data_IF_169384484756
#
_entry.id   IF_169384484756
#
_cell.length_a   1.000
_cell.length_b   1.000
_cell.length_c   1.000
_cell.angle_alpha   90.00
_cell.angle_beta   90.00
_cell.angle_gamma   90.00
#
_symmetry.space_group_name_H-M   'P 1'
#
loop_
_entity.id
_entity.type
_entity.pdbx_description
1 polymer ?
#
# COMPACT_ATOMS: atom_id res chain seq x y z
N UNK A 1 -64.53 -1.29 15.94
CA UNK A 1 -63.95 -2.63 15.26
C UNK A 1 -62.87 -2.09 15.57
N UNK A 2 -61.23 -1.97 15.99
CA UNK A 2 -61.15 -3.02 17.45
C UNK A 2 -60.63 -4.05 16.36
N UNK A 3 -59.11 -4.71 16.63
CA UNK A 3 -58.28 -4.34 17.31
C UNK A 3 -56.81 -5.10 16.79
N UNK A 4 -55.66 -4.31 17.16
CA UNK A 4 -54.38 -4.71 17.44
C UNK A 4 -54.59 -6.49 17.81
N UNK A 5 -52.98 -6.76 18.24
CA UNK A 5 -52.49 -7.24 19.14
C UNK A 5 -51.01 -7.14 19.34
N UNK A 6 -50.86 -7.08 20.65
CA UNK A 6 -49.79 -6.11 21.44
C UNK A 6 -49.52 -7.57 22.55
N UNK A 7 -48.00 -7.73 22.61
CA UNK A 7 -47.71 -8.27 24.26
C UNK A 7 -45.74 -8.76 23.75
N UNK A 8 -45.23 -7.86 24.43
CA UNK A 8 -44.42 -7.86 25.81
C UNK A 8 -43.90 -9.14 26.06
N UNK A 9 -42.55 -8.83 26.49
CA UNK A 9 -41.54 -9.53 27.23
C UNK A 9 -41.86 -10.00 28.79
N UNK A 10 -41.47 -10.91 29.32
CA UNK A 10 -41.65 -11.12 30.43
C UNK A 10 -40.29 -11.91 31.32
N UNK A 11 -39.50 -11.58 32.02
CA UNK A 11 -38.18 -11.82 32.06
C UNK A 11 -38.70 -12.79 33.91
N UNK A 12 -37.77 -13.77 33.57
CA UNK A 12 -38.04 -14.82 34.65
C UNK A 12 -36.00 -14.96 35.34
N UNK A 13 -35.61 -14.55 36.46
CA UNK A 13 -35.03 -14.52 36.73
C UNK A 13 -34.98 -16.24 38.04
N UNK A 14 -33.77 -16.88 38.53
CA UNK A 14 -33.39 -17.72 39.28
C UNK A 14 -33.75 -19.26 39.44
N UNK A 15 -32.13 -19.88 38.88
CA UNK A 15 -31.75 -21.08 40.12
C UNK A 15 -30.18 -21.09 40.02
N UNK A 16 -29.48 -20.89 40.83
CA UNK A 16 -28.15 -21.98 41.09
C UNK A 16 -27.84 -23.17 41.60
N UNK A 17 -26.42 -23.57 40.96
CA UNK A 17 -25.87 -24.75 41.88
C UNK A 17 -26.25 -26.02 41.00
N UNK A 18 -25.12 -26.74 40.48
CA UNK A 18 -24.69 -27.99 40.56
C UNK A 18 -23.42 -28.17 40.18
N UNK A 19 -22.21 -28.05 40.78
CA UNK A 19 -20.88 -28.05 40.95
C UNK A 19 -20.62 -29.37 40.26
N UNK A 20 -20.56 -30.33 39.30
CA UNK A 20 -20.06 -32.26 39.70
C UNK A 20 -18.22 -32.27 38.91
N UNK A 21 -17.58 -32.34 39.93
CA UNK A 21 -16.15 -32.87 39.32
C UNK A 21 -16.23 -34.15 39.55
N UNK A 22 -15.86 -34.99 38.20
CA UNK A 22 -15.34 -36.03 38.09
C UNK A 22 -13.72 -35.85 37.28
N UNK A 23 -12.55 -36.58 37.82
CA UNK A 23 -11.76 -36.82 38.34
C UNK A 23 -11.53 -38.05 37.28
N UNK A 24 -10.45 -37.86 36.24
CA UNK A 24 -9.96 -39.30 35.42
C UNK A 24 -8.91 -39.03 35.98
N UNK A 25 -7.67 -39.83 36.89
CA UNK A 25 -6.44 -40.05 36.92
C UNK A 25 -6.00 -40.77 35.87
N UNK A 26 -4.70 -40.55 35.35
CA UNK A 26 -3.70 -41.14 34.12
C UNK A 26 -2.64 -40.79 34.85
N UNK A 27 -2.16 -42.00 35.49
CA UNK A 27 -0.68 -42.07 36.05
C UNK A 27 0.59 -41.62 35.27
N UNK A 28 1.35 -41.20 35.65
CA UNK A 28 2.88 -40.76 35.31
C UNK A 28 3.33 -41.78 34.53
N UNK A 29 4.03 -41.65 33.86
CA UNK A 29 5.44 -41.98 33.01
C UNK A 29 6.57 -41.18 32.46
N UNK A 30 7.41 -40.82 33.78
CA UNK A 30 8.80 -39.35 33.52
C UNK A 30 9.40 -40.00 32.47
N UNK A 31 9.57 -39.05 31.19
CA UNK A 31 10.59 -39.39 30.42
C UNK A 31 11.33 -37.75 30.21
N UNK A 32 12.42 -37.77 31.06
CA UNK A 32 13.54 -36.80 31.14
C UNK A 32 13.52 -36.66 29.28
N UNK A 33 13.10 -34.97 29.18
CA UNK A 33 14.01 -34.33 28.10
C UNK A 33 14.14 -33.09 28.60
N UNK A 34 15.58 -33.05 28.85
CA UNK A 34 16.30 -31.64 29.35
C UNK A 34 16.25 -30.75 27.73
N UNK A 35 15.24 -29.92 28.17
CA UNK A 35 15.43 -28.72 27.20
C UNK A 35 16.70 -27.83 27.92
N UNK A 36 17.92 -27.81 26.69
CA UNK A 36 18.98 -27.54 26.57
C UNK A 36 18.54 -25.75 25.77
N UNK A 37 18.11 -25.12 26.76
CA UNK A 37 18.21 -23.57 26.13
C UNK A 37 19.65 -23.24 25.99
N UNK A 38 20.03 -23.43 24.83
CA UNK A 38 21.42 -22.20 24.73
C UNK A 38 21.44 -20.62 24.66
N UNK A 39 21.91 -19.80 25.61
CA UNK A 39 21.55 -18.55 25.33
C UNK A 39 21.95 -17.47 23.88
N UNK A 40 22.32 -18.37 23.08
CA UNK A 40 23.64 -17.26 22.14
C UNK A 40 22.53 -17.42 21.20
N UNK A 41 21.69 -17.88 20.42
CA UNK A 41 20.17 -17.60 19.28
C UNK A 41 19.68 -16.67 19.46
N UNK A 42 19.40 -16.18 20.27
CA UNK A 42 18.86 -14.62 20.91
C UNK A 42 19.58 -13.42 20.43
N UNK A 43 20.53 -13.36 20.55
CA UNK A 43 21.25 -12.07 20.52
C UNK A 43 21.90 -12.03 18.97
N UNK A 44 22.15 -12.83 18.00
CA UNK A 44 22.04 -12.93 16.62
C UNK A 44 21.08 -12.60 15.60
N UNK A 45 20.14 -12.62 16.72
CA UNK A 45 18.51 -12.35 15.35
C UNK A 45 18.09 -11.16 15.90
N UNK A 46 19.00 -10.58 17.13
CA UNK A 46 18.35 -9.27 17.04
C UNK A 46 19.50 -7.78 16.29
N UNK A 47 20.52 -8.66 15.94
CA UNK A 47 21.56 -7.36 15.07
C UNK A 47 20.90 -7.86 13.61
N UNK A 48 20.46 -9.03 13.59
CA UNK A 48 20.05 -9.72 11.94
C UNK A 48 18.74 -8.16 11.36
N UNK A 49 17.32 -8.36 12.73
CA UNK A 49 16.54 -7.22 12.68
C UNK A 49 17.41 -6.31 12.16
N UNK A 50 17.99 -5.65 13.32
CA UNK A 50 18.80 -3.90 13.24
C UNK A 50 19.60 -4.03 11.86
N UNK A 51 19.81 -4.85 11.27
CA UNK A 51 20.69 -5.01 9.95
C UNK A 51 19.38 -5.08 8.85
N UNK A 52 18.86 -5.42 8.69
CA UNK A 52 17.22 -5.39 7.88
C UNK A 52 16.56 -4.11 7.94
N UNK A 53 16.59 -3.70 8.99
CA UNK A 53 16.15 -1.93 9.07
C UNK A 53 16.90 -1.13 8.07
N UNK A 54 18.52 -1.58 8.17
CA UNK A 54 18.73 -0.35 7.37
C UNK A 54 18.85 -0.16 5.89
N UNK A 55 18.21 -1.63 5.41
CA UNK A 55 17.93 -1.79 4.03
C UNK A 55 17.41 -0.36 2.95
N UNK A 56 17.80 -0.20 2.22
CA UNK A 56 16.98 0.81 1.36
C UNK A 56 16.38 0.67 0.44
N UNK A 57 15.59 -0.35 0.17
CA UNK A 57 14.43 -0.97 -0.68
C UNK A 57 13.32 -1.40 0.23
N UNK A 58 12.29 -0.85 -0.03
CA UNK A 58 11.11 -1.47 1.24
C UNK A 58 10.62 -2.65 0.91
N UNK A 59 10.59 -3.15 -0.24
CA UNK A 59 10.34 -4.83 -0.90
C UNK A 59 11.67 -5.45 0.23
N UNK A 60 12.74 -5.08 -0.06
CA UNK A 60 14.50 -5.99 0.32
C UNK A 60 14.13 -6.19 1.92
N UNK A 61 13.55 -5.40 2.63
CA UNK A 61 13.70 -5.01 4.00
C UNK A 61 12.31 -5.82 4.01
N UNK A 62 11.32 -6.05 3.73
CA UNK A 62 10.62 -7.03 4.21
C UNK A 62 10.58 -8.48 4.23
N UNK A 63 11.30 -8.43 3.14
CA UNK A 63 11.71 -9.58 2.90
C UNK A 63 12.70 -10.38 3.95
N UNK A 64 13.60 -9.36 4.24
CA UNK A 64 14.59 -9.85 5.26
C UNK A 64 14.06 -9.85 6.59
N UNK A 65 12.84 -9.05 6.90
CA UNK A 65 12.19 -9.46 8.21
C UNK A 65 11.27 -10.44 8.26
N UNK A 66 11.19 -10.88 7.07
CA UNK A 66 10.27 -12.07 6.92
C UNK A 66 11.10 -13.17 7.11
N UNK A 67 12.45 -13.46 6.34
CA UNK A 67 13.46 -14.40 6.50
C UNK A 67 14.13 -14.51 7.88
N UNK A 68 14.60 -13.59 8.70
CA UNK A 68 15.06 -13.73 10.22
C UNK A 68 13.86 -14.04 10.79
N UNK A 69 12.37 -13.74 10.64
CA UNK A 69 11.31 -14.58 11.52
C UNK A 69 11.12 -15.76 11.28
N UNK A 70 11.24 -16.50 9.90
CA UNK A 70 11.04 -17.83 9.60
C UNK A 70 12.26 -18.64 10.73
N UNK A 71 13.73 -18.22 11.02
CA UNK A 71 14.71 -18.94 10.87
C UNK A 71 14.57 -19.49 12.54
N UNK A 72 13.33 -19.03 12.88
CA UNK A 72 12.92 -19.89 14.48
C UNK A 72 12.59 -18.56 15.20
N UNK A 73 11.28 -18.80 15.80
CA UNK A 73 10.04 -18.22 16.70
C UNK A 73 10.51 -16.80 17.14
N UNK A 74 9.14 -15.80 16.21
CA UNK A 74 8.97 -14.42 16.74
C UNK A 74 9.46 -14.37 18.18
N UNK A 75 10.46 -13.45 17.83
CA UNK A 75 10.89 -12.96 19.67
C UNK A 75 10.12 -12.92 20.54
N UNK A 76 10.23 -13.63 20.99
CA UNK A 76 9.13 -13.56 22.72
C UNK A 76 9.86 -13.27 23.46
N UNK A 77 10.25 -11.58 22.95
CA UNK A 77 10.49 -10.63 24.00
C UNK A 77 8.98 -9.81 24.57
N UNK A 78 7.91 -10.81 24.84
CA UNK A 78 7.04 -9.99 25.74
C UNK A 78 6.25 -11.20 26.83
N UNK A 79 7.37 -11.07 27.83
CA UNK A 79 6.97 -11.24 29.03
C UNK A 79 7.73 -11.01 30.52
N UNK A 80 8.28 -9.86 29.97
CA UNK A 80 9.24 -9.05 31.40
C UNK A 80 9.06 -7.56 30.57
N UNK A 81 7.91 -6.47 30.84
CA UNK A 81 8.35 -5.18 30.26
C UNK A 81 8.62 -5.10 30.90
N UNK A 82 9.84 -3.97 31.14
CA UNK A 82 10.91 -2.87 32.18
C UNK A 82 10.47 -2.02 31.34
N UNK A 83 10.28 -0.76 32.03
CA UNK A 83 9.64 0.17 31.79
C UNK A 83 11.10 1.45 31.14
N UNK A 84 10.95 1.94 29.74
CA UNK A 84 11.65 3.08 29.56
C UNK A 84 11.89 3.72 30.02
N UNK A 85 13.48 4.50 30.28
CA UNK A 85 13.99 5.76 30.68
C UNK A 85 13.72 6.42 29.93
N UNK A 86 12.26 7.38 29.72
CA UNK A 86 11.93 8.24 28.61
C UNK A 86 13.37 9.38 28.83
N UNK A 87 13.79 9.79 29.55
CA UNK A 87 14.82 10.76 30.02
C UNK A 87 16.10 10.23 29.37
N UNK A 88 16.73 9.47 29.38
CA UNK A 88 18.12 8.89 28.69
C UNK A 88 17.82 8.60 27.57
N UNK A 89 16.01 8.34 27.22
CA UNK A 89 16.40 7.79 25.93
C UNK A 89 16.07 9.00 24.81
N UNK A 90 15.64 10.27 25.18
CA UNK A 90 15.60 11.30 24.96
C UNK A 90 16.85 12.08 24.66
N UNK A 91 17.35 12.33 25.82
CA UNK A 91 18.99 13.14 25.85
C UNK A 91 20.35 11.97 24.59
N UNK A 92 19.86 10.52 24.25
CA UNK A 92 20.89 10.05 23.26
C UNK A 92 19.79 10.55 21.91
N UNK A 93 18.77 10.49 21.75
CA UNK A 93 18.10 10.77 20.36
C UNK A 93 18.65 12.08 20.36
N UNK A 94 18.58 13.16 20.88
CA UNK A 94 18.95 14.59 20.99
C UNK A 94 20.33 14.62 20.40
N UNK A 95 21.27 13.73 21.17
CA UNK A 95 22.73 13.52 21.38
C UNK A 95 23.26 13.07 19.84
N UNK A 96 22.50 12.38 18.81
CA UNK A 96 23.12 11.73 17.48
C UNK A 96 22.88 10.72 17.66
N UNK A 97 22.20 9.75 17.95
CA UNK A 97 22.20 8.66 18.80
C UNK A 97 21.04 7.66 19.33
N UNK A 98 20.01 7.66 17.86
CA UNK A 98 18.36 6.96 18.60
C UNK A 98 18.67 5.63 19.47
N UNK A 99 19.18 5.40 20.42
CA UNK A 99 18.71 4.18 21.70
C UNK A 99 17.74 4.35 22.31
N UNK A 100 16.77 3.27 22.71
CA UNK A 100 15.81 3.26 23.60
C UNK A 100 16.56 2.57 24.72
N UNK A 101 17.17 3.60 25.91
CA UNK A 101 17.28 3.23 27.19
C UNK A 101 16.52 2.47 28.27
N UNK A 102 16.54 1.78 28.39
CA UNK A 102 15.59 0.62 29.78
C UNK A 102 16.17 1.18 31.41
N UNK A 103 15.15 1.49 31.62
CA UNK A 103 15.49 1.99 33.38
C UNK A 103 15.56 0.49 34.50
N UNK A 104 17.02 1.53 34.80
CA UNK A 104 17.55 0.14 35.68
C UNK A 104 19.12 0.01 35.71
N UNK A 105 20.03 0.30 34.61
CA UNK A 105 21.05 -0.28 34.23
C UNK A 105 21.67 0.94 34.79
N UNK A 106 22.16 0.57 36.31
CA UNK A 106 23.28 1.04 36.95
C UNK A 106 24.50 0.36 36.59
N UNK A 107 25.08 1.43 35.31
CA UNK A 107 27.11 1.39 35.47
C UNK A 107 27.89 1.43 36.78
N UNK A 108 28.01 0.79 37.45
CA UNK A 108 28.60 1.09 38.09
C UNK A 108 30.32 1.02 37.61
N UNK A 109 31.22 1.85 37.35
CA UNK A 109 32.62 2.07 36.80
C UNK A 109 32.97 2.49 37.65
N UNK A 110 32.71 2.09 39.11
CA UNK A 110 34.54 1.95 39.92
C UNK A 110 35.57 1.66 38.99
N UNK A 111 36.48 2.93 39.00
CA UNK A 111 38.00 2.91 38.83
C UNK A 111 38.56 2.37 39.93
N UNK A 112 39.26 0.91 39.78
CA UNK A 112 40.07 0.48 40.81
C UNK A 112 41.59 -0.26 40.02
N UNK A 113 42.30 0.84 39.85
CA UNK A 113 43.80 0.58 39.50
C UNK A 113 44.22 -0.61 40.50
N UNK A 114 44.40 -1.94 40.68
CA UNK A 114 45.09 -2.98 41.31
C UNK A 114 46.12 -3.93 40.00
N UNK A 115 47.67 -2.98 40.26
CA UNK A 115 48.31 -3.61 39.53
C UNK A 115 48.71 -5.22 40.20
N UNK A 116 48.52 -6.51 39.24
CA UNK A 116 48.74 -7.64 39.77
C UNK A 116 50.13 -8.24 38.34
N UNK A 117 51.45 -8.34 39.21
CA UNK A 117 52.79 -8.48 38.23
C UNK A 117 52.61 -10.00 38.95
N UNK A 118 52.49 -11.23 38.04
CA UNK A 118 53.03 -12.45 38.11
C UNK A 118 53.87 -13.07 36.75
N UNK A 119 54.63 -13.19 36.91
CA UNK A 119 55.94 -14.10 36.53
C UNK A 119 55.12 -15.37 36.01
N UNK A 120 56.00 -16.38 34.37
CA UNK A 120 55.95 -17.02 33.98
C UNK A 120 55.02 -17.60 33.01
N UNK A 121 56.56 -17.28 31.91
CA UNK A 121 56.32 -18.19 31.03
C UNK A 121 55.17 -19.12 30.24
N UNK A 122 54.26 -18.48 29.00
CA UNK A 122 53.48 -19.13 28.55
C UNK A 122 53.39 -18.26 27.48
N UNK A 123 54.20 -17.33 26.77
CA UNK A 123 53.69 -16.23 25.46
C UNK A 123 54.23 -16.85 24.15
N UNK A 124 53.34 -17.82 23.72
CA UNK A 124 53.40 -17.79 21.82
C UNK A 124 52.13 -18.49 21.38
N UNK A 125 50.96 -18.91 22.43
CA UNK A 125 49.94 -19.02 21.34
C UNK A 125 48.66 -18.72 21.69
N UNK A 126 48.57 -17.65 22.26
CA UNK A 126 47.12 -16.61 22.56
C UNK A 126 47.30 -15.28 22.08
N UNK A 127 48.25 -14.51 21.47
CA UNK A 127 48.23 -13.31 21.05
C UNK A 127 47.88 -13.34 19.55
N UNK A 128 47.72 -14.46 18.49
CA UNK A 128 47.40 -14.55 17.26
C UNK A 128 45.68 -14.57 17.13
N UNK A 129 44.76 -14.45 18.42
CA UNK A 129 43.32 -14.43 18.08
C UNK A 129 42.65 -13.57 18.43
N UNK A 130 43.09 -12.53 19.12
CA UNK A 130 42.45 -11.92 19.91
C UNK A 130 42.73 -9.94 18.53
N UNK A 131 43.68 -10.29 18.20
CA UNK A 131 43.63 -8.73 17.21
C UNK A 131 42.67 -8.87 15.89
N UNK A 132 42.07 -9.76 15.85
CA UNK A 132 40.85 -9.47 14.58
C UNK A 132 39.16 -9.09 14.75
N UNK A 133 39.23 -8.63 15.64
CA UNK A 133 37.71 -7.52 15.96
C UNK A 133 38.03 -6.45 16.46
N UNK A 134 38.93 -5.40 15.97
CA UNK A 134 38.57 -3.98 15.88
C UNK A 134 38.36 -3.22 15.00
N UNK A 135 36.97 -3.10 14.55
CA UNK A 135 37.02 -2.10 13.21
C UNK A 135 36.72 -1.11 13.61
N UNK A 136 37.62 -0.22 13.99
CA UNK A 136 37.80 1.06 13.92
C UNK A 136 39.65 2.15 14.01
N UNK A 137 39.84 1.47 12.50
CA UNK A 137 40.99 2.21 12.01
C UNK A 137 41.01 1.90 10.54
N UNK A 138 39.65 2.60 9.86
CA UNK A 138 40.08 3.53 8.41
C UNK A 138 38.67 4.04 7.76
N UNK A 139 38.12 4.97 8.25
CA UNK A 139 37.27 5.62 6.88
C UNK A 139 36.96 5.50 5.85
N UNK A 140 36.86 3.87 5.28
CA UNK A 140 36.39 3.81 4.00
C UNK A 140 34.73 3.38 4.41
N UNK A 141 33.34 4.18 4.09
CA UNK A 141 32.13 3.62 4.13
C UNK A 141 32.58 2.65 3.08
N UNK A 142 32.07 1.54 3.08
CA UNK A 142 31.64 0.82 2.21
C UNK A 142 30.42 1.27 1.30
N UNK A 143 30.41 1.33 -0.09
CA UNK A 143 29.40 1.31 -1.18
C UNK A 143 28.62 1.09 -0.59
N UNK A 144 27.55 1.79 -0.12
CA UNK A 144 25.89 1.71 0.04
C UNK A 144 25.07 0.37 -0.61
N UNK A 145 25.73 -0.23 -1.60
CA UNK A 145 25.16 -1.30 -2.11
C UNK A 145 25.57 -2.61 -1.99
N UNK A 146 27.88 -2.49 -1.37
CA UNK A 146 28.25 -3.34 -1.27
C UNK A 146 27.48 -4.32 0.77
N UNK A 147 27.42 -3.01 1.41
CA UNK A 147 26.73 -3.56 2.12
C UNK A 147 25.09 -4.03 2.66
N UNK A 148 24.73 -3.99 1.77
CA UNK A 148 23.16 -4.30 0.92
C UNK A 148 23.27 -5.54 1.06
N UNK A 149 24.15 -6.20 -0.05
CA UNK A 149 24.52 -7.03 -0.36
C UNK A 149 25.13 -8.39 0.64
N UNK A 150 26.06 -8.11 1.68
CA UNK A 150 26.53 -8.58 2.59
C UNK A 150 25.26 -9.02 3.69
N UNK A 151 24.22 -8.25 3.72
CA UNK A 151 23.34 -7.99 5.11
C UNK A 151 22.43 -9.42 4.21
N UNK A 152 22.42 -9.29 2.92
CA UNK A 152 21.23 -10.28 2.00
C UNK A 152 22.00 -11.39 1.98
N UNK A 153 23.30 -11.60 2.03
CA UNK A 153 23.72 -12.83 1.76
C UNK A 153 24.15 -13.57 3.17
N UNK A 154 23.67 -12.73 4.26
CA UNK A 154 23.84 -13.69 6.07
C UNK A 154 22.59 -13.85 6.26
N UNK A 155 21.53 -13.48 5.48
CA UNK A 155 20.10 -13.27 5.76
C UNK A 155 19.65 -14.64 5.17
N UNK A 156 20.49 -15.00 4.51
CA UNK A 156 20.07 -16.14 3.39
C UNK A 156 19.04 -15.96 2.71
N UNK A 157 18.99 -14.41 1.71
CA UNK A 157 18.15 -13.59 1.24
C UNK A 157 17.93 -14.07 -0.35
N UNK A 158 16.99 -14.86 -1.18
CA UNK A 158 16.75 -15.32 -2.50
C UNK A 158 16.21 -13.93 -2.99
N UNK A 159 16.22 -13.85 -4.16
CA UNK A 159 15.73 -12.74 -5.21
C UNK A 159 13.90 -13.33 -5.49
N UNK A 160 13.85 -14.43 -4.67
CA UNK A 160 12.78 -14.88 -4.94
C UNK A 160 11.71 -14.78 -3.62
N UNK A 161 12.41 -14.56 -2.58
CA UNK A 161 11.93 -14.40 -1.40
C UNK A 161 11.78 -12.64 -1.20
N UNK A 162 12.61 -11.46 -2.41
CA UNK A 162 12.30 -10.29 -1.83
C UNK A 162 10.75 -10.13 -3.00
N UNK A 163 10.98 -10.80 -4.23
CA UNK A 163 9.58 -10.88 -5.12
C UNK A 163 8.17 -11.19 -4.53
N UNK A 164 8.30 -11.87 -2.99
CA UNK A 164 7.23 -11.80 -2.50
C UNK A 164 6.77 -10.69 -2.04
N UNK A 165 7.14 -9.41 -1.72
CA UNK A 165 6.72 -7.86 -1.23
C UNK A 165 6.69 -7.14 -2.17
N UNK A 166 6.77 -7.74 -3.24
CA UNK A 166 6.73 -6.32 -4.49
C UNK A 166 5.79 -5.32 -4.44
N UNK A 167 5.62 -4.24 -5.22
CA UNK A 167 4.37 -3.74 -5.05
C UNK A 167 2.92 -4.68 -6.04
N UNK A 168 3.09 -5.19 -6.81
CA UNK A 168 2.13 -5.52 -7.13
C UNK A 168 1.40 -6.81 -6.49
N UNK A 169 2.90 -7.70 -5.76
CA UNK A 169 1.65 -8.80 -4.62
C UNK A 169 1.56 -8.28 -3.34
N UNK A 170 1.63 -7.20 -2.84
CA UNK A 170 1.28 -6.06 -1.60
C UNK A 170 -0.04 -5.95 -1.86
N UNK A 171 -0.44 -5.89 -3.29
CA UNK A 171 -1.61 -4.58 -3.60
C UNK A 171 -2.51 -6.32 -3.97
N UNK A 172 -2.15 -7.06 -4.22
CA UNK A 172 -2.88 -8.55 -5.21
C UNK A 172 -2.84 -9.58 -4.32
N UNK A 173 -2.31 -9.72 -3.21
CA UNK A 173 -1.93 -10.99 -3.14
C UNK A 173 -1.53 -11.76 -3.79
N UNK A 174 -0.22 -12.18 -4.67
CA UNK A 174 -0.15 -12.27 -5.86
C UNK A 174 1.04 -14.00 -5.54
N UNK A 175 1.94 -13.72 -4.46
CA UNK A 175 2.45 -15.02 -3.44
C UNK A 175 1.68 -16.15 -2.43
N UNK A 176 0.97 -14.86 -1.97
CA UNK A 176 0.22 -15.62 -0.65
C UNK A 176 -1.10 -14.39 -0.34
N UNK A 177 -2.12 -15.77 -0.35
CA UNK A 177 -3.05 -14.70 0.13
C UNK A 177 -3.16 -14.47 1.28
N UNK A 178 -3.83 -12.90 1.81
CA UNK A 178 -3.88 -11.99 2.81
C UNK A 178 -4.56 -12.93 3.86
N UNK A 179 -3.63 -12.87 5.11
CA UNK A 179 -4.65 -13.51 6.42
C UNK A 179 -5.54 -12.55 6.91
N UNK A 180 -6.04 -11.51 5.89
CA UNK A 180 -7.19 -10.62 6.33
C UNK A 180 -8.99 -11.55 5.63
N UNK A 181 -8.24 -12.38 4.50
CA UNK A 181 -9.20 -13.14 4.05
C UNK A 181 -10.26 -12.31 3.06
N UNK A 182 -11.17 -12.69 2.92
CA UNK A 182 -12.56 -12.70 2.11
C UNK A 182 -13.48 -11.31 2.48
N UNK A 183 -14.23 -10.81 1.69
CA UNK A 183 -15.36 -9.60 2.40
C UNK A 183 -15.18 -8.50 3.05
N UNK A 184 -13.13 -8.34 3.02
CA UNK A 184 -12.79 -7.19 4.04
C UNK A 184 -12.15 -6.24 3.13
N UNK A 185 -12.69 -4.69 3.19
CA UNK A 185 -12.53 -3.87 2.42
C UNK A 185 -10.81 -3.50 2.66
N UNK A 186 -10.24 -3.29 1.53
CA UNK A 186 -8.96 -2.73 1.25
C UNK A 186 -8.34 -1.91 0.22
N UNK A 187 -7.40 -0.49 0.25
CA UNK A 187 -7.50 -0.01 -0.53
C UNK A 187 -7.08 -0.24 -2.09
N UNK A 188 -8.04 0.53 -3.22
CA UNK A 188 -7.40 -0.32 -4.59
C UNK A 188 -7.06 0.52 -5.66
N UNK A 189 -7.12 1.92 -5.42
CA UNK A 189 -6.60 2.99 -6.49
C UNK A 189 -6.29 4.05 -5.28
N UNK A 190 -5.36 4.93 -5.44
CA UNK A 190 -4.85 6.23 -4.51
C UNK A 190 -6.06 7.19 -3.86
N UNK A 191 -6.15 7.16 -2.24
CA UNK A 191 -7.11 7.82 -1.97
C UNK A 191 -6.58 9.58 -1.57
N UNK A 192 -7.04 10.04 -2.18
CA UNK A 192 -6.40 11.60 -1.75
C UNK A 192 -7.37 12.50 -1.55
N UNK A 193 -7.05 13.46 -0.97
CA UNK A 193 -7.84 15.07 -0.47
C UNK A 193 -6.68 15.48 -1.50
N UNK A 194 -7.14 16.67 -2.00
CA UNK A 194 -6.16 17.98 -3.01
C UNK A 194 -7.42 18.88 -2.97
N UNK A 195 -7.11 19.68 -1.22
CA UNK A 195 -7.82 21.36 -1.08
C UNK A 195 -7.88 21.92 -2.29
N UNK A 196 -6.51 21.90 -2.86
CA UNK A 196 -5.98 23.08 -4.21
C UNK A 196 -5.98 22.29 -5.10
N UNK A 197 -6.91 22.36 -6.55
CA UNK A 197 -6.90 21.63 -7.76
C UNK A 197 -7.24 23.09 -8.45
N UNK A 198 -6.49 23.54 -9.48
CA UNK A 198 -6.59 24.63 -10.36
C UNK A 198 -6.53 24.21 -11.78
N UNK A 199 -7.62 24.87 -12.37
CA UNK A 199 -7.89 24.26 -13.84
C UNK A 199 -7.57 25.83 -14.36
N UNK A 200 -7.12 25.08 -15.88
CA UNK A 200 -6.24 26.33 -16.46
C UNK A 200 -7.71 26.95 -17.45
N UNK A 201 -8.57 25.61 -18.31
CA UNK A 201 -9.46 26.03 -18.80
C UNK A 201 -10.56 25.01 -18.42
N UNK A 202 -11.59 25.54 -17.01
CA UNK A 202 -12.64 24.80 -16.82
C UNK A 202 -13.89 24.37 -17.50
N UNK A 203 -14.17 23.22 -18.16
CA UNK A 203 -15.34 22.88 -18.92
C UNK A 203 -16.49 23.71 -18.52
N UNK A 204 -17.12 24.81 -19.62
CA UNK A 204 -18.05 25.61 -18.93
C UNK A 204 -19.48 25.34 -20.13
N UNK A 205 -19.65 24.60 -21.04
CA UNK A 205 -20.21 23.76 -22.04
C UNK A 205 -20.47 22.57 -21.91
N UNK A 206 -20.23 22.05 -21.00
CA UNK A 206 -20.55 20.14 -21.30
C UNK A 206 -21.18 19.73 -22.23
N UNK A 207 -21.07 19.23 -23.19
CA UNK A 207 -21.92 18.57 -24.34
C UNK A 207 -21.68 17.19 -24.97
N UNK A 208 -22.18 16.80 -25.67
CA UNK A 208 -21.92 15.46 -26.53
C UNK A 208 -22.95 15.77 -27.42
N UNK A 209 -22.42 14.80 -28.48
CA UNK A 209 -23.27 14.28 -29.94
C UNK A 209 -24.67 14.39 -29.93
N UNK A 210 -25.54 13.53 -28.85
CA UNK A 210 -26.55 13.54 -28.67
C UNK A 210 -27.16 14.17 -27.44
N UNK A 211 -26.99 15.32 -26.80
CA UNK A 211 -27.47 15.95 -25.79
C UNK A 211 -27.05 17.31 -26.31
N UNK A 212 -27.84 18.38 -25.63
CA UNK A 212 -27.89 19.66 -25.80
C UNK A 212 -26.80 20.22 -24.64
N UNK A 213 -25.57 21.34 -25.07
CA UNK A 213 -24.91 21.65 -24.16
C UNK A 213 -25.53 22.92 -23.15
N UNK A 214 -25.32 22.25 -22.15
CA UNK A 214 -25.38 23.22 -20.68
C UNK A 214 -24.47 24.25 -20.23
N UNK A 215 -24.69 25.55 -20.39
CA UNK A 215 -23.73 26.48 -20.44
C UNK A 215 -23.68 27.37 -19.16
N UNK A 216 -22.34 27.37 -18.71
CA UNK A 216 -22.17 27.57 -16.92
C UNK A 216 -21.04 29.34 -17.14
N UNK A 217 -21.37 30.12 -16.29
CA UNK A 217 -20.90 31.24 -16.35
C UNK A 217 -19.38 30.98 -15.43
N UNK A 218 -18.82 31.82 -15.54
CA UNK A 218 -17.32 31.87 -15.11
C UNK A 218 -18.03 31.76 -13.53
N UNK A 219 -18.51 32.44 -12.96
CA UNK A 219 -19.44 32.53 -11.45
C UNK A 219 -19.53 30.88 -11.22
N UNK A 220 -20.00 30.40 -12.03
CA UNK A 220 -20.78 28.92 -12.02
C UNK A 220 -19.83 27.70 -11.80
N UNK A 221 -18.42 27.74 -12.64
CA UNK A 221 -17.47 27.15 -12.35
C UNK A 221 -16.43 27.86 -12.76
N UNK A 222 -15.87 28.00 -11.08
CA UNK A 222 -14.12 29.07 -10.74
C UNK A 222 -13.52 27.34 -11.22
N UNK A 223 -12.21 28.24 -11.37
CA UNK A 223 -10.84 27.77 -12.42
C UNK A 223 -10.81 26.96 -10.81
N UNK A 224 -10.96 27.17 -9.87
CA UNK A 224 -9.82 26.57 -7.81
C UNK A 224 -11.14 25.78 -7.58
N UNK A 225 -10.93 24.48 -7.10
CA UNK A 225 -11.76 23.37 -6.76
C UNK A 225 -10.97 22.76 -5.20
N UNK A 226 -11.40 21.77 -5.26
CA UNK A 226 -11.23 20.63 -4.39
C UNK A 226 -11.06 19.54 -4.76
N UNK A 227 -10.23 18.17 -4.93
CA UNK A 227 -10.38 17.28 -6.32
C UNK A 227 -10.11 15.73 -4.75
N UNK A 228 -10.86 14.77 -5.11
CA UNK A 228 -10.98 14.07 -4.11
C UNK A 228 -10.95 12.39 -4.71
N UNK A 229 -10.32 11.67 -4.51
CA UNK A 229 -10.86 10.11 -4.77
C UNK A 229 -11.01 9.40 -3.55
N UNK A 230 -11.89 8.60 -3.32
CA UNK A 230 -11.84 6.99 -2.22
C UNK A 230 -12.03 6.18 -3.50
N UNK A 231 -11.09 5.04 -3.04
CA UNK A 231 -10.75 3.84 -3.49
C UNK A 231 -11.10 2.38 -2.60
N UNK A 232 -11.43 1.71 -3.21
CA UNK A 232 -11.75 0.48 -2.16
C UNK A 232 -11.67 -0.90 -2.88
N UNK A 233 -11.16 -1.92 -2.55
CA UNK A 233 -11.56 -3.59 -3.27
C UNK A 233 -11.54 -3.97 -1.76
N UNK A 234 -12.30 -5.33 -2.35
CA UNK A 234 -12.66 -6.46 -1.55
C UNK A 234 -11.97 -7.85 -2.08
N UNK A 235 -11.53 -8.85 -1.69
CA UNK A 235 -11.75 -10.12 -2.41
C UNK A 235 -12.61 -10.74 -2.15
N UNK A 236 -13.72 -11.24 -3.02
CA UNK A 236 -14.82 -11.80 -3.36
C UNK A 236 -14.54 -13.16 -2.98
N UNK A 237 -13.68 -13.79 -4.28
CA UNK A 237 -13.61 -15.55 -3.82
C UNK A 237 -11.90 -15.79 -3.92
N UNK A 238 -11.60 -16.63 -3.39
CA UNK A 238 -9.61 -16.81 -3.60
C UNK A 238 -9.30 -18.49 -4.46
N UNK A 239 -8.39 -18.33 -4.53
CA UNK A 239 -7.78 -19.51 -5.37
C UNK A 239 -9.46 -20.34 -6.17
N UNK A 240 -9.43 -19.53 -7.28
CA UNK A 240 -10.27 -19.85 -8.15
C UNK A 240 -9.87 -21.38 -9.45
N UNK A 241 -10.76 -22.17 -9.70
CA UNK A 241 -10.08 -23.11 -10.63
C UNK A 241 -8.95 -23.59 -10.23
N UNK A 242 -8.92 -24.06 -9.18
CA UNK A 242 -7.75 -24.45 -8.65
C UNK A 242 -6.39 -23.95 -8.74
N UNK A 243 -6.09 -22.57 -9.09
CA UNK A 243 -5.11 -21.92 -9.27
C UNK A 243 -5.12 -20.91 -8.07
N UNK A 244 -3.75 -19.76 -7.78
CA UNK A 244 -4.36 -18.87 -6.92
C UNK A 244 -5.02 -17.33 -7.71
N UNK A 245 -5.60 -18.00 -8.31
CA UNK A 245 -6.43 -16.69 -8.97
C UNK A 245 -7.76 -16.22 -8.10
N UNK A 246 -7.29 -15.25 -7.95
CA UNK A 246 -8.53 -14.38 -7.16
C UNK A 246 -9.92 -13.09 -7.88
N UNK A 247 -10.90 -13.19 -7.31
CA UNK A 247 -12.15 -12.64 -7.76
C UNK A 247 -12.01 -11.37 -6.78
N UNK A 248 -12.09 -10.22 -7.02
CA UNK A 248 -11.76 -8.89 -6.22
C UNK A 248 -13.61 -7.96 -7.22
N UNK A 249 -13.87 -7.40 -5.98
CA UNK A 249 -14.71 -6.21 -6.30
C UNK A 249 -14.05 -4.81 -5.85
N UNK A 250 -14.44 -4.08 -6.48
CA UNK A 250 -13.65 -2.60 -6.70
C UNK A 250 -14.55 -1.87 -6.82
N UNK A 251 -14.41 -0.47 -5.64
CA UNK A 251 -15.53 0.38 -6.25
C UNK A 251 -14.28 2.13 -6.10
N UNK A 252 -14.89 2.72 -7.10
CA UNK A 252 -13.64 4.15 -7.09
C UNK A 252 -14.30 5.01 -7.19
N UNK A 253 -14.59 6.18 -6.69
CA UNK A 253 -15.23 7.45 -6.78
C UNK A 253 -14.44 8.80 -6.73
N UNK A 254 -14.83 9.69 -7.62
CA UNK A 254 -13.82 10.76 -7.52
C UNK A 254 -14.52 11.95 -7.64
N UNK A 255 -14.21 13.00 -7.24
CA UNK A 255 -15.78 13.93 -7.31
C UNK A 255 -14.72 15.57 -7.08
N UNK A 256 -14.81 16.60 -7.86
CA UNK A 256 -14.61 17.57 -8.09
C UNK A 256 -15.68 18.95 -7.74
N UNK A 257 -15.01 19.14 -6.16
CA UNK A 257 -16.08 20.28 -5.05
C UNK A 257 -15.61 21.70 -5.65
N UNK A 258 -16.39 22.38 -5.99
CA UNK A 258 -16.19 23.96 -5.86
C UNK A 258 -16.07 25.03 -4.63
N UNK A 259 -15.73 23.98 -3.37
CA UNK A 259 -15.29 24.64 -2.57
C UNK A 259 -15.26 26.14 -2.01
N UNK A 260 -14.58 26.93 -3.12
CA UNK A 260 -14.25 28.22 -3.44
C UNK A 260 -15.51 29.34 -4.34
N UNK A 261 -16.35 28.45 -4.19
CA UNK A 261 -17.55 29.27 -4.80
C UNK A 261 -18.92 29.42 -4.12
N UNK A 262 -18.14 29.98 -3.16
CA UNK A 262 -19.68 30.51 -2.02
C UNK A 262 -20.64 31.11 -2.63
N UNK A 263 -20.93 31.87 -4.10
CA UNK A 263 -21.79 32.58 -4.78
C UNK A 263 -22.75 31.71 -5.01
N UNK A 264 -22.40 30.38 -5.48
CA UNK A 264 -23.07 29.34 -6.07
C UNK A 264 -23.55 28.24 -4.71
N UNK A 265 -23.20 28.22 -3.45
CA UNK A 265 -23.53 27.84 -2.35
C UNK A 265 -22.25 26.10 -2.05
N UNK A 266 -21.20 26.49 -3.13
CA UNK A 266 -20.16 25.32 -3.05
C UNK A 266 -20.28 23.87 -3.59
N UNK A 267 -21.04 24.51 -4.65
CA UNK A 267 -21.52 22.58 -5.48
C UNK A 267 -20.54 21.93 -5.90
N UNK A 268 -20.93 20.43 -5.82
CA UNK A 268 -20.25 19.67 -6.62
C UNK A 268 -20.02 19.43 -7.85
N UNK A 269 -18.94 19.89 -8.92
CA UNK A 269 -19.16 20.45 -10.25
C UNK A 269 -19.16 19.04 -10.92
N UNK A 270 -18.68 17.92 -10.24
CA UNK A 270 -18.64 16.21 -11.28
C UNK A 270 -18.25 15.36 -9.82
N UNK A 271 -18.90 14.18 -9.89
CA UNK A 271 -18.67 13.15 -9.25
C UNK A 271 -18.47 12.04 -10.42
N UNK A 272 -17.28 11.09 -9.90
CA UNK A 272 -17.31 9.78 -11.05
C UNK A 272 -17.68 8.67 -10.13
N UNK A 273 -18.22 7.80 -10.61
CA UNK A 273 -18.69 6.14 -9.66
C UNK A 273 -18.38 5.34 -10.41
N UNK A 274 -17.11 4.74 -10.73
CA UNK A 274 -16.54 3.33 -10.94
C UNK A 274 -16.62 2.12 -10.18
N UNK A 275 -17.36 1.55 -10.22
CA UNK A 275 -17.41 0.22 -9.54
C UNK A 275 -17.05 -0.97 -10.80
N UNK A 276 -16.42 -1.93 -10.12
CA UNK A 276 -15.97 -3.28 -11.33
C UNK A 276 -15.96 -4.41 -10.52
N UNK A 277 -15.91 -5.27 -11.53
CA UNK A 277 -15.30 -6.75 -10.79
C UNK A 277 -14.03 -7.31 -11.41
N UNK A 278 -13.47 -7.66 -11.16
CA UNK A 278 -11.83 -8.27 -11.93
C UNK A 278 -11.58 -9.48 -11.30
N UNK A 279 -11.20 -9.96 -12.23
CA UNK A 279 -10.03 -11.59 -11.63
C UNK A 279 -8.36 -11.32 -11.66
N UNK A 280 -7.61 -11.46 -11.01
CA UNK A 280 -6.31 -11.34 -11.26
C UNK A 280 -5.61 -12.94 -10.87
N UNK A 281 -5.08 -13.46 -12.26
CA UNK A 281 -3.73 -14.67 -12.11
C UNK A 281 -2.44 -14.05 -12.08
N UNK A 282 -1.65 -14.42 -10.73
CA UNK A 282 -0.44 -13.92 -10.41
C UNK A 282 0.07 -15.40 -11.51
N UNK A 283 1.23 -14.90 -12.38
CA UNK A 283 2.18 -15.67 -13.30
C UNK A 283 3.55 -15.30 -13.17
N UNK A 284 4.71 -16.44 -13.33
CA UNK A 284 5.79 -16.10 -13.09
C UNK A 284 6.84 -15.96 -14.42
N UNK A 285 6.56 -14.64 -14.85
CA UNK A 285 7.46 -14.73 -16.20
C UNK A 285 8.34 -13.82 -15.88
N UNK A 286 9.50 -14.36 -16.80
CA UNK A 286 10.50 -13.40 -16.82
C UNK A 286 10.65 -12.14 -18.49
N UNK A 287 10.44 -11.22 -18.21
CA UNK A 287 10.77 -10.27 -19.15
C UNK A 287 12.37 -9.83 -19.99
N UNK A 288 12.71 -9.26 -20.20
CA UNK A 288 14.02 -8.26 -20.81
C UNK A 288 14.32 -7.30 -20.09
N UNK A 289 15.55 -7.16 -19.89
CA UNK A 289 16.41 -5.91 -18.63
C UNK A 289 15.73 -6.17 -17.25
N UNK A 290 15.86 -7.85 -16.67
CA UNK A 290 15.23 -8.22 -15.51
C UNK A 290 14.23 -7.93 -15.17
N UNK A 291 13.08 -7.52 -16.24
CA UNK A 291 11.86 -7.22 -15.88
C UNK A 291 11.01 -8.62 -15.52
N UNK A 292 10.09 -8.72 -14.26
CA UNK A 292 9.10 -9.66 -14.46
C UNK A 292 7.78 -9.45 -14.41
N UNK A 293 6.66 -10.24 -15.07
CA UNK A 293 5.84 -10.44 -15.33
C UNK A 293 5.14 -10.91 -13.81
N UNK A 294 4.11 -10.35 -13.31
CA UNK A 294 3.51 -10.84 -11.74
C UNK A 294 2.17 -11.08 -12.06
N UNK A 295 1.62 -9.85 -13.16
CA UNK A 295 0.18 -10.64 -12.50
C UNK A 295 -0.52 -10.48 -14.13
N UNK A 296 -2.02 -11.21 -14.50
CA UNK A 296 -2.76 -10.91 -15.99
C UNK A 296 -4.09 -10.68 -15.16
N UNK A 297 -4.97 -9.97 -15.81
CA UNK A 297 -6.01 -9.72 -14.93
C UNK A 297 -7.08 -9.35 -16.43
N UNK A 298 -8.25 -9.55 -15.87
CA UNK A 298 -9.25 -8.95 -16.51
C UNK A 298 -10.77 -8.83 -16.09
N UNK A 299 -11.70 -7.79 -16.27
CA UNK A 299 -12.78 -7.25 -15.68
C UNK A 299 -13.23 -6.17 -16.51
N UNK A 300 -14.64 -6.40 -15.87
CA UNK A 300 -15.71 -5.76 -16.23
C UNK A 300 -15.74 -4.27 -15.11
N UNK A 301 -15.73 -2.91 -15.85
CA UNK A 301 -16.05 -1.90 -15.01
C UNK A 301 -17.15 -1.02 -15.82
N UNK A 302 -18.39 -0.22 -15.13
CA UNK A 302 -18.62 0.69 -15.25
C UNK A 302 -18.90 1.79 -15.04
N UNK A 303 -18.56 2.81 -15.35
CA UNK A 303 -18.09 4.10 -15.34
C UNK A 303 -19.21 5.19 -15.59
N UNK A 304 -19.81 6.63 -14.59
CA UNK A 304 -20.82 6.85 -14.99
C UNK A 304 -20.92 7.81 -13.81
N UNK A 305 -21.71 9.04 -13.50
CA UNK A 305 -21.25 10.38 -13.40
C UNK A 305 -22.86 10.44 -12.22
N UNK A 306 -23.89 9.70 -12.34
CA UNK A 306 -25.12 9.19 -11.67
C UNK A 306 -25.72 10.83 -11.96
N UNK A 307 -25.44 11.77 -13.08
CA UNK A 307 -26.55 12.80 -13.35
C UNK A 307 -27.55 12.39 -14.62
N UNK A 308 -28.78 13.10 -14.58
CA UNK A 308 -29.58 13.28 -15.16
C UNK A 308 -29.13 14.15 -16.70
N UNK A 309 -30.12 13.34 -17.99
CA UNK A 309 -29.65 14.42 -18.96
C UNK A 309 -29.92 16.16 -19.00
N UNK A 310 -29.14 17.04 -19.46
CA UNK A 310 -28.41 16.44 -20.76
C UNK A 310 -26.66 16.51 -20.02
N UNK A 311 -26.55 15.96 -18.67
CA UNK A 311 -25.13 16.12 -17.97
C UNK A 311 -24.78 14.53 -17.94
N UNK A 312 -25.83 14.07 -18.12
CA UNK A 312 -25.90 12.46 -17.81
C UNK A 312 -24.33 12.29 -18.89
N UNK A 313 -23.28 11.41 -17.99
CA UNK A 313 -22.33 10.41 -19.14
C UNK A 313 -21.91 9.35 -18.02
N UNK A 314 -22.38 7.72 -19.53
CA UNK A 314 -22.31 6.83 -18.70
C UNK A 314 -21.56 5.27 -20.06
N UNK A 315 -20.74 4.72 -19.22
CA UNK A 315 -19.86 3.87 -20.57
C UNK A 315 -19.65 2.33 -19.55
N UNK A 316 -19.72 1.59 -20.49
CA UNK A 316 -19.18 0.13 -19.81
C UNK A 316 -18.27 -0.73 -20.13
N UNK A 317 -17.12 -0.80 -19.99
CA UNK A 317 -15.80 -1.73 -20.31
C UNK A 317 -15.86 -2.77 -19.94
N UNK A 318 -14.96 -3.98 -20.95
CA UNK A 318 -14.59 -5.33 -20.30
C UNK A 318 -13.17 -4.63 -21.23
N UNK A 319 -12.27 -4.95 -19.76
CA UNK A 319 -10.53 -5.17 -20.02
C UNK A 319 -9.89 -6.45 -19.45
N UNK A 320 -8.66 -5.83 -20.14
CA UNK A 320 -7.68 -7.07 -19.63
C UNK A 320 -6.34 -5.79 -19.23
N UNK A 321 -5.65 -6.72 -18.26
CA UNK A 321 -4.87 -5.60 -17.71
C UNK A 321 -3.19 -6.75 -17.32
N UNK A 322 -1.96 -6.45 -17.16
CA UNK A 322 -1.19 -6.70 -17.16
C UNK A 322 -0.43 -6.17 -15.91
N UNK A 323 0.57 -6.84 -15.13
CA UNK A 323 1.26 -6.02 -13.98
C UNK A 323 2.86 -6.93 -13.80
N UNK A 324 3.85 -5.61 -14.33
CA UNK A 324 5.28 -6.10 -14.65
C UNK A 324 6.16 -4.90 -13.80
N UNK A 325 7.22 -5.68 -13.34
CA UNK A 325 8.46 -5.01 -12.41
C UNK A 325 9.56 -4.87 -13.26
N UNK A 326 9.97 -3.91 -12.35
CA UNK A 326 11.71 -4.01 -12.69
C UNK A 326 12.31 -3.37 -12.03
N UNK A 327 12.61 -3.90 -10.92
CA UNK A 327 13.39 -3.21 -9.30
C UNK A 327 12.21 -2.08 -8.93
N UNK A 328 12.70 -0.73 -9.10
CA UNK A 328 11.97 0.29 -8.30
C UNK A 328 11.08 0.26 -9.51
N UNK A 329 10.45 0.02 -10.40
CA UNK A 329 9.58 0.13 -11.77
C UNK A 329 8.71 -0.19 -11.49
N UNK A 330 7.19 -0.45 -11.10
CA UNK A 330 6.18 -1.04 -11.51
C UNK A 330 5.42 -0.43 -12.62
N UNK A 331 4.83 -1.30 -13.80
CA UNK A 331 4.15 -0.75 -14.67
C UNK A 331 2.80 -1.90 -14.98
N UNK A 332 1.32 -1.32 -15.06
CA UNK A 332 0.20 -1.70 -15.29
C UNK A 332 -0.52 -1.35 -16.37
N UNK A 333 -0.09 -2.13 -18.21
CA UNK A 333 -0.93 -1.68 -18.88
C UNK A 333 -2.28 -2.15 -18.75
N UNK A 334 -3.31 -1.58 -19.11
CA UNK A 334 -5.06 -1.97 -19.14
C UNK A 334 -5.34 -1.89 -20.44
N UNK A 335 -5.91 -2.57 -21.44
CA UNK A 335 -6.80 -2.52 -22.28
C UNK A 335 -8.09 -2.61 -22.34
N UNK A 336 -8.93 -1.87 -23.04
CA UNK A 336 -10.28 -2.38 -23.34
C UNK A 336 -11.26 -2.18 -24.05
N UNK A 337 -12.75 -2.91 -24.24
CA UNK A 337 -13.35 -2.66 -25.14
C UNK A 337 -14.59 -1.55 -24.39
N UNK A 338 -15.30 -1.34 -25.96
CA UNK A 338 -16.41 -0.75 -24.70
C UNK A 338 -17.60 -1.84 -25.47
N UNK A 339 -18.33 -1.84 -23.89
CA UNK A 339 -19.97 -2.69 -23.64
C UNK A 339 -20.67 -1.93 -24.38
N UNK A 340 -21.34 -2.31 -25.61
CA UNK A 340 -22.48 -0.87 -26.14
C UNK A 340 -23.55 -1.76 -25.51
N UNK A 341 -24.53 -1.31 -24.44
CA UNK A 341 -25.96 -2.05 -24.05
C UNK A 341 -26.78 -1.63 -25.03
N UNK A 342 -27.30 -2.79 -25.40
CA UNK A 342 -28.22 -2.59 -26.65
C UNK A 342 -29.88 -2.30 -25.79
N UNK A 343 -29.93 -1.32 -25.67
CA UNK A 343 -31.08 -0.70 -24.82
C UNK A 343 -32.27 -0.21 -25.75
N UNK A 344 -33.34 -0.85 -25.77
CA UNK A 344 -34.83 -0.11 -27.03
C UNK A 344 -35.19 1.43 -26.32
N UNK A 345 -34.26 2.08 -27.70
CA UNK A 345 -35.29 3.71 -27.33
C UNK A 345 -34.11 4.85 -26.71
N UNK A 346 -33.39 4.17 -25.66
CA UNK A 346 -32.70 5.76 -24.91
C UNK A 346 -31.16 5.77 -25.73
N UNK A 347 -30.88 6.90 -26.42
CA UNK A 347 -29.54 7.04 -26.77
C UNK A 347 -28.57 6.89 -25.79
N UNK A 348 -27.37 6.59 -26.53
CA UNK A 348 -26.32 6.64 -25.60
C UNK A 348 -25.97 7.79 -25.09
N UNK A 349 -25.56 7.84 -24.22
CA UNK A 349 -25.48 9.50 -23.61
C UNK A 349 -23.97 9.78 -23.81
N UNK A 350 -22.81 9.19 -24.60
CA UNK A 350 -21.66 9.75 -25.00
C UNK A 350 -21.02 8.51 -26.25
N UNK A 351 -21.86 8.86 -27.74
CA UNK A 351 -21.20 7.79 -28.61
C UNK A 351 -19.84 8.09 -28.40
N UNK A 352 -19.01 9.10 -28.24
CA UNK A 352 -17.67 9.19 -29.08
C UNK A 352 -16.50 9.40 -28.12
N UNK A 353 -17.30 8.63 -26.49
CA UNK A 353 -16.03 8.86 -25.71
C UNK A 353 -14.94 8.29 -25.80
N UNK A 354 -14.83 6.96 -26.58
CA UNK A 354 -13.51 6.07 -27.25
C UNK A 354 -12.61 7.16 -28.03
N UNK A 355 -12.75 8.15 -29.01
CA UNK A 355 -12.53 8.80 -29.79
C UNK A 355 -10.87 9.88 -28.64
N UNK A 356 -12.52 10.03 -27.30
CA UNK A 356 -11.63 11.20 -26.24
C UNK A 356 -10.77 10.16 -25.34
N UNK A 357 -11.09 9.16 -24.30
CA UNK A 357 -10.85 8.36 -23.28
C UNK A 357 -9.64 7.64 -23.95
N UNK A 358 -10.15 6.93 -25.50
CA UNK A 358 -9.11 5.64 -25.75
C UNK A 358 -9.47 4.68 -25.34
N UNK A 359 -8.12 3.27 -26.27
CA UNK A 359 -8.76 2.42 -25.89
C UNK A 359 -7.75 1.19 -24.88
N UNK A 360 -6.96 2.47 -23.94
CA UNK A 360 -6.26 1.86 -23.08
C UNK A 360 -5.67 3.12 -22.21
N UNK A 361 -4.93 2.34 -21.14
CA UNK A 361 -4.40 3.40 -20.04
C UNK A 361 -3.21 2.64 -19.74
N UNK A 362 -1.60 3.06 -19.90
CA UNK A 362 -1.10 2.52 -19.47
C UNK A 362 -0.48 3.45 -17.81
N UNK A 363 0.05 2.70 -16.46
CA UNK A 363 -0.19 2.88 -15.30
C UNK A 363 1.32 2.44 -14.63
N UNK A 364 2.51 3.71 -14.66
CA UNK A 364 3.72 3.59 -13.97
C UNK A 364 4.22 3.94 -13.16
N UNK A 365 4.60 3.23 -11.82
CA UNK A 365 5.03 3.86 -10.52
C UNK A 365 6.84 3.77 -10.39
N UNK A 366 7.33 4.34 -9.84
CA UNK A 366 8.48 4.62 -9.81
C UNK A 366 9.34 5.19 -8.17
N UNK A 367 9.67 4.41 -7.44
CA UNK A 367 10.42 4.57 -6.43
C UNK A 367 11.85 4.94 -6.25
N UNK A 368 11.82 6.65 -6.31
CA UNK A 368 13.08 7.44 -6.28
C UNK A 368 14.16 7.09 -5.33
N UNK A 369 13.57 7.13 -4.12
CA UNK A 369 14.50 7.50 -2.88
C UNK A 369 13.02 6.17 -1.61
N UNK A 370 13.80 6.39 -0.29
CA UNK A 370 12.98 5.56 0.98
C UNK A 370 11.57 6.93 0.87
N UNK A 371 11.69 7.64 0.41
CA UNK A 371 10.78 8.63 1.08
C UNK A 371 10.02 9.00 -0.44
N UNK A 372 10.33 9.34 -1.63
CA UNK A 372 10.05 9.97 -2.60
C UNK A 372 9.90 8.99 -3.60
N UNK A 373 8.80 9.05 -4.09
CA UNK A 373 8.11 8.27 -5.64
C UNK A 373 7.27 9.05 -6.35
N UNK A 374 7.46 8.61 -7.73
CA UNK A 374 6.65 9.15 -8.72
C UNK A 374 5.70 8.47 -9.14
N UNK A 375 5.07 8.62 -9.77
CA UNK A 375 3.56 7.73 -10.28
C UNK A 375 2.93 8.08 -11.79
N UNK A 376 2.54 8.01 -12.80
CA UNK A 376 1.78 8.59 -13.76
C UNK A 376 0.96 7.46 -14.66
N UNK A 377 0.04 8.08 -15.21
CA UNK A 377 -1.01 7.79 -16.09
C UNK A 377 -0.79 7.98 -17.66
N UNK A 378 -0.73 7.52 -18.42
CA UNK A 378 -0.89 7.93 -19.97
C UNK A 378 -2.34 7.15 -20.54
N UNK A 379 -3.14 7.55 -21.13
CA UNK A 379 -3.88 7.08 -22.51
C UNK A 379 -4.32 7.64 -23.20
N UNK A 380 -4.85 6.83 -24.19
CA UNK A 380 -5.89 7.65 -25.35
C UNK A 380 -5.79 6.57 -26.45
N UNK A 381 -6.62 7.57 -27.62
CA UNK A 381 -7.07 6.66 -28.88
C UNK A 381 -5.55 6.93 -29.91
N UNK A 382 -4.68 6.12 -29.75
CA UNK A 382 -3.94 6.68 -31.42
C UNK A 382 -4.32 6.94 -32.43
N UNK A 383 -5.67 6.23 -32.86
CA UNK A 383 -6.34 6.97 -34.45
C UNK A 383 -6.50 8.28 -34.18
N UNK A 384 -7.45 8.83 -33.15
CA UNK A 384 -7.57 10.34 -33.37
C UNK A 384 -6.54 11.17 -32.70
N UNK A 385 -5.60 10.65 -32.01
CA UNK A 385 -4.79 11.32 -31.52
C UNK A 385 -5.01 12.31 -30.11
N UNK A 386 -6.20 11.84 -29.80
CA UNK A 386 -6.80 12.79 -28.28
C UNK A 386 -6.39 11.31 -26.96
N UNK A 387 -6.14 11.87 -25.87
CA UNK A 387 -5.57 11.29 -24.68
C UNK A 387 -5.67 12.12 -23.29
N UNK A 388 -4.84 11.70 -22.42
CA UNK A 388 -4.17 12.35 -21.34
C UNK A 388 -3.09 11.81 -21.08
N UNK A 389 -2.51 12.57 -20.07
CA UNK A 389 -1.34 12.49 -19.10
C UNK A 389 -1.72 13.17 -17.86
N UNK A 390 -1.24 12.18 -16.86
CA UNK A 390 -1.34 12.56 -15.42
C UNK A 390 -0.03 12.22 -14.43
N UNK A 391 0.54 13.14 -13.96
CA UNK A 391 1.68 12.70 -13.26
C UNK A 391 1.65 13.35 -11.94
N UNK A 392 2.18 12.47 -10.88
CA UNK A 392 1.99 12.21 -9.75
C UNK A 392 3.70 12.40 -8.50
N UNK A 393 3.99 13.31 -7.82
CA UNK A 393 4.98 13.23 -6.90
C UNK A 393 4.11 12.86 -5.67
N UNK A 394 4.85 11.96 -5.11
CA UNK A 394 4.17 11.49 -3.51
C UNK A 394 5.51 11.64 -2.83
N UNK A 395 5.73 12.18 -1.91
CA UNK A 395 6.26 12.56 -0.39
C UNK A 395 5.80 11.53 1.01
N UNK A 396 6.36 10.85 1.18
CA UNK A 396 5.65 9.93 2.38
C UNK A 396 6.13 10.97 3.88
N UNK A 397 5.12 11.35 4.13
CA UNK A 397 4.93 11.99 5.59
C UNK A 397 5.08 10.41 6.65
N UNK A 398 5.14 11.11 7.92
CA UNK A 398 4.98 9.66 8.91
C UNK A 398 3.45 9.76 9.11
N UNK A 399 3.24 8.34 10.06
CA UNK A 399 1.83 7.80 10.19
C UNK A 399 1.17 7.48 8.44
N UNK A 400 1.42 6.97 7.69
CA UNK A 400 0.82 6.61 6.26
C UNK A 400 0.48 7.59 5.88
N UNK A 401 0.25 9.05 6.07
CA UNK A 401 0.24 9.82 5.22
C UNK A 401 1.24 10.76 4.18
N UNK A 402 0.87 11.35 2.84
CA UNK A 402 1.96 11.66 2.39
C UNK A 402 1.63 13.15 1.19
N UNK A 403 2.50 13.26 1.54
CA UNK A 403 2.27 15.18 0.63
C UNK A 403 2.25 14.71 -0.97
N UNK A 404 1.04 14.98 -1.52
CA UNK A 404 0.59 14.48 -2.93
C UNK A 404 0.67 15.69 -3.84
N UNK A 405 1.62 15.69 -4.87
CA UNK A 405 1.05 16.94 -6.07
C UNK A 405 0.58 16.04 -7.23
N UNK A 406 -0.10 16.57 -8.24
CA UNK A 406 -0.58 16.17 -8.95
C UNK A 406 -0.58 17.10 -10.19
N UNK A 407 -0.37 16.33 -11.73
CA UNK A 407 -0.43 17.49 -12.81
C UNK A 407 -1.31 16.38 -13.76
N UNK A 408 -2.47 17.18 -14.16
CA UNK A 408 -3.04 16.37 -15.24
C UNK A 408 -3.37 17.41 -16.41
N UNK A 409 -3.15 16.83 -17.60
CA UNK A 409 -3.31 17.39 -19.41
C UNK A 409 -3.93 16.40 -20.16
N UNK A 410 -4.85 17.12 -20.69
CA UNK A 410 -5.58 16.50 -21.96
C UNK A 410 -6.61 16.14 -21.77
N UNK A 411 -7.67 14.99 -22.02
CA UNK A 411 -9.29 15.09 -21.87
C UNK A 411 -9.44 14.19 -20.96
N UNK A 412 -10.81 14.37 -20.55
CA UNK A 412 -12.01 14.02 -19.07
C UNK A 412 -10.92 13.43 -18.42
N UNK A 413 -10.42 14.83 -17.29
CA UNK A 413 -10.36 14.43 -15.86
C UNK A 413 -11.04 13.79 -15.05
N UNK A 414 -12.53 14.42 -15.49
CA UNK A 414 -13.70 13.50 -15.09
C UNK A 414 -14.68 13.04 -16.69
N UNK A 415 -15.84 12.55 -16.06
CA UNK A 415 -16.41 11.64 -17.48
C UNK A 415 -17.41 12.85 -17.91
N UNK A 416 -17.84 13.72 -17.22
CA UNK A 416 -18.66 15.09 -17.63
C UNK A 416 -17.53 15.54 -18.87
N UNK A 417 -16.12 15.80 -18.67
CA UNK A 417 -15.15 16.35 -19.18
C UNK A 417 -14.36 15.57 -20.32
N UNK A 418 -15.33 14.61 -20.60
CA UNK A 418 -14.54 13.78 -21.17
C UNK A 418 -14.19 14.04 -22.56
N UNK A 419 -14.92 14.73 -23.61
CA UNK A 419 -14.51 15.49 -24.82
C UNK A 419 -13.64 16.79 -24.87
N UNK A 420 -13.70 17.40 -23.32
CA UNK A 420 -12.50 18.50 -22.60
C UNK A 420 -11.39 18.64 -22.75
N UNK A 421 -10.58 19.48 -22.97
CA UNK A 421 -9.11 19.11 -22.84
C UNK A 421 -8.93 20.29 -21.97
N UNK A 422 -8.32 19.90 -20.54
CA UNK A 422 -7.74 20.91 -19.57
C UNK A 422 -6.26 20.43 -19.22
N UNK A 423 -5.59 21.54 -18.54
CA UNK A 423 -4.25 21.38 -18.06
C UNK A 423 -4.96 21.39 -16.21
N UNK A 424 -4.64 20.60 -15.54
CA UNK A 424 -4.66 21.16 -14.12
C UNK A 424 -3.68 20.43 -13.22
N UNK A 425 -3.38 21.60 -11.93
CA UNK A 425 -2.32 21.51 -10.94
C UNK A 425 -3.08 21.01 -9.64
N UNK A 426 -3.06 20.13 -8.69
CA UNK A 426 -3.55 19.83 -7.59
C UNK A 426 -2.53 19.80 -6.38
N UNK A 427 -2.63 19.76 -5.50
CA UNK A 427 -1.71 19.91 -4.20
C UNK A 427 -2.51 19.43 -3.05
N UNK A 428 -2.22 18.65 -2.04
CA UNK A 428 -2.55 17.90 -1.03
C UNK A 428 -2.21 16.71 -0.01
N UNK A 429 -3.00 15.93 0.50
CA UNK A 429 -2.78 14.51 0.82
C UNK A 429 -3.04 13.29 0.17
N UNK A 430 -2.26 12.51 0.50
CA UNK A 430 -2.91 11.07 0.03
C UNK A 430 -2.70 10.04 0.89
N UNK A 431 -3.65 9.53 1.11
CA UNK A 431 -3.63 7.86 2.51
C UNK A 431 -3.42 6.79 2.23
N UNK A 432 -3.09 6.63 0.83
CA UNK A 432 -2.53 5.64 0.39
C UNK A 432 -1.94 5.84 -1.34
N UNK A 433 -1.26 4.72 -1.62
CA UNK A 433 -0.51 5.15 -2.83
C UNK A 433 -1.05 4.10 -3.78
N UNK A 434 -0.78 3.84 -4.82
CA UNK A 434 -0.85 2.96 -6.12
C UNK A 434 -0.61 1.63 -5.87
N UNK A 435 0.25 1.14 -4.58
CA UNK A 435 0.45 -0.48 -4.09
C UNK A 435 -0.83 -0.60 -2.67
N UNK A 436 -1.35 0.38 -2.72
CA UNK A 436 -2.90 0.25 -2.04
C UNK A 436 -2.16 -0.54 -0.25
N UNK A 437 -1.01 0.34 0.06
CA UNK A 437 -0.70 0.32 1.65
C UNK A 437 -0.48 1.63 2.37
#
# INVERSE_FOLDING_TARGET
MAGSPNAQATDTTDTWLGIDTNVHTATDKSANLELASEPNHSKDQASLFYECASIQTNVTRLACFDKVAQAGTLPNFIKEKKPIDLGQTLIKTFKGGPQVVLAGSQINSSINNSTVNLDGDNNKQITDTITALDPTADGASLPLAQNEQYILSTVGIKEIDIGKYSPLSLAYDLDKNSDIGTWKPRPHNPMYLLPIQVHTAPNRSPQTPNQDSKEYSYNDRRNAELKLQVSVKTKVAEDLFNTHSDLWFGYTQQSHWQVYNEDNSRPFRATDYQPEIFITQPVTASLPFNGRLRMLGAGLIHHSNGEDDPLSRSWNRAYVMAGAEWNKLTVVPKFWARINARTNNKPDDNPNIGEHWGIGELRAYYDLDKKNSISGMIRGNPSTQKGAVELEFIHQLDNNVNVYLQVFHGYGESIIDYNHKDTAVGMGIMLNDWRGL
#
